data_IF_124679567389
#
_entry.id   IF_124679567389
#
_cell.length_a   1.000
_cell.length_b   1.000
_cell.length_c   1.000
_cell.angle_alpha   90.00
_cell.angle_beta   90.00
_cell.angle_gamma   90.00
#
_symmetry.space_group_name_H-M   'P 1'
#
loop_
_entity.id
_entity.type
_entity.pdbx_description
1 polymer ?
#
# COMPACT_ATOMS: atom_id res chain seq x y z
N UNK A 1 -5.16 -25.55 -12.65
CA UNK A 1 -5.53 -24.02 -12.75
C UNK A 1 -4.72 -23.65 -11.81
N UNK A 2 -3.49 -22.91 -11.60
CA UNK A 2 -3.05 -22.79 -10.53
C UNK A 2 -2.81 -20.97 -9.97
N UNK A 3 -4.17 -21.04 -8.79
CA UNK A 3 -3.61 -19.78 -8.21
C UNK A 3 -2.62 -19.38 -7.25
N UNK A 4 -2.18 -18.18 -7.92
CA UNK A 4 -0.97 -17.48 -7.38
C UNK A 4 -1.83 -16.83 -6.12
N UNK A 5 -0.96 -17.07 -4.80
CA UNK A 5 -1.51 -16.37 -3.84
C UNK A 5 0.05 -15.57 -3.57
N UNK A 6 0.06 -13.99 -4.31
CA UNK A 6 1.06 -13.14 -3.75
C UNK A 6 1.10 -13.48 -2.47
N UNK A 7 2.44 -13.74 -1.89
CA UNK A 7 3.28 -13.03 -1.13
C UNK A 7 2.68 -12.18 0.17
N UNK A 8 1.85 -12.24 0.99
CA UNK A 8 1.38 -11.03 0.88
C UNK A 8 1.60 -10.20 2.19
N UNK A 9 3.35 -10.00 2.32
CA UNK A 9 4.09 -9.71 3.45
C UNK A 9 5.18 -9.47 3.91
N UNK A 10 5.86 -8.66 2.26
CA UNK A 10 6.83 -7.80 2.63
C UNK A 10 6.22 -6.55 2.34
N UNK A 11 5.01 -5.65 1.29
CA UNK A 11 4.94 -4.88 1.24
C UNK A 11 4.02 -4.21 2.73
N UNK A 12 3.10 -4.87 2.97
CA UNK A 12 2.22 -4.38 4.33
C UNK A 12 3.39 -4.20 5.56
N UNK A 13 4.31 -5.06 5.56
CA UNK A 13 5.30 -4.51 6.99
C UNK A 13 6.33 -3.83 6.27
N UNK A 14 6.62 -3.25 5.10
CA UNK A 14 7.56 -1.79 4.84
C UNK A 14 6.65 -0.86 5.53
N UNK A 15 5.02 -0.75 4.87
CA UNK A 15 4.02 0.05 4.93
C UNK A 15 3.91 0.47 6.19
N UNK A 16 3.56 -0.49 7.21
CA UNK A 16 3.57 -0.23 8.30
C UNK A 16 5.03 0.19 9.61
N UNK A 17 5.74 -0.34 9.10
CA UNK A 17 7.19 0.91 9.81
C UNK A 17 7.48 2.15 9.03
N UNK A 18 6.90 2.46 8.05
CA UNK A 18 6.94 4.07 7.01
C UNK A 18 5.97 4.56 7.76
N UNK A 19 4.84 4.13 8.20
CA UNK A 19 4.00 4.68 8.47
C UNK A 19 3.79 4.79 10.41
N UNK A 20 4.73 4.14 10.83
CA UNK A 20 5.22 4.66 12.44
C UNK A 20 6.11 5.08 12.52
N UNK A 21 7.17 5.06 11.76
CA UNK A 21 8.29 6.33 11.87
C UNK A 21 7.70 7.75 11.74
N UNK A 22 6.87 8.09 10.73
CA UNK A 22 5.87 9.10 10.48
C UNK A 22 5.10 9.55 11.96
N UNK A 23 4.46 8.61 12.51
CA UNK A 23 3.69 9.03 13.97
C UNK A 23 4.66 9.17 14.94
N UNK A 24 5.90 8.81 14.91
CA UNK A 24 6.96 9.15 15.51
C UNK A 24 7.64 10.53 15.75
N UNK A 25 7.81 10.53 14.62
CA UNK A 25 7.69 12.26 14.26
C UNK A 25 6.83 13.45 14.40
N UNK A 26 5.66 13.12 14.23
CA UNK A 26 4.28 13.54 14.62
C UNK A 26 4.23 13.57 16.36
N UNK A 27 4.39 12.68 16.79
CA UNK A 27 4.40 12.70 17.96
C UNK A 27 5.82 13.73 19.02
N UNK A 28 6.95 13.43 18.35
CA UNK A 28 7.82 14.57 18.67
C UNK A 28 7.75 15.98 18.52
N UNK A 29 6.96 16.07 16.97
CA UNK A 29 6.63 17.61 17.18
C UNK A 29 5.27 18.03 18.37
N UNK A 30 4.53 17.24 18.64
CA UNK A 30 3.70 18.04 19.73
C UNK A 30 3.90 18.26 20.73
N UNK A 31 5.28 16.75 21.00
CA UNK A 31 5.88 17.13 22.49
C UNK A 31 6.36 18.44 22.50
N UNK A 32 7.04 18.65 21.51
CA UNK A 32 8.20 20.35 21.55
C UNK A 32 6.78 21.44 21.81
N UNK A 33 5.83 21.10 20.69
CA UNK A 33 4.91 22.44 21.23
C UNK A 33 4.29 22.71 22.44
N UNK A 34 4.06 21.15 23.28
CA UNK A 34 3.54 21.79 24.36
C UNK A 34 4.54 21.77 25.78
N UNK A 35 5.93 21.59 25.26
CA UNK A 35 6.76 22.22 26.51
C UNK A 35 7.14 23.84 25.82
N UNK A 36 7.05 24.43 25.04
CA UNK A 36 7.15 26.04 24.80
C UNK A 36 6.20 26.49 25.36
N UNK A 37 4.44 25.82 25.16
CA UNK A 37 3.18 26.53 25.99
C UNK A 37 4.19 26.44 27.63
N UNK A 38 4.31 25.48 28.13
CA UNK A 38 4.86 25.49 29.00
C UNK A 38 5.58 26.47 29.68
N UNK A 39 6.69 26.99 29.16
CA UNK A 39 7.72 27.84 29.05
C UNK A 39 6.96 29.26 29.07
N UNK A 40 6.22 29.58 28.26
CA UNK A 40 5.07 30.95 28.26
C UNK A 40 5.44 31.51 26.77
N UNK A 41 6.12 30.60 26.41
CA UNK A 41 6.57 30.80 24.56
C UNK A 41 5.33 30.86 23.48
N UNK A 42 4.63 31.87 23.75
CA UNK A 42 2.74 31.77 23.28
C UNK A 42 3.37 31.59 21.76
N UNK A 43 4.23 32.51 20.84
CA UNK A 43 4.58 32.87 19.67
C UNK A 43 4.97 31.23 19.29
N UNK A 44 6.13 30.69 19.50
CA UNK A 44 6.60 29.67 18.95
C UNK A 44 5.70 28.66 19.23
N UNK A 45 4.79 28.21 19.81
CA UNK A 45 3.76 27.53 20.17
C UNK A 45 3.07 27.36 19.10
N UNK A 46 2.55 28.68 18.57
CA UNK A 46 1.54 29.15 17.86
C UNK A 46 1.99 29.04 16.21
N UNK A 47 3.74 28.96 15.90
CA UNK A 47 4.03 29.09 14.79
C UNK A 47 4.43 27.37 14.47
N UNK A 48 4.60 26.81 15.76
CA UNK A 48 4.67 25.29 15.82
C UNK A 48 3.45 24.49 15.76
N UNK A 49 2.42 25.14 16.25
CA UNK A 49 0.89 24.34 15.71
C UNK A 49 0.49 24.63 14.22
N UNK A 50 0.69 25.40 13.88
CA UNK A 50 0.52 25.84 12.39
C UNK A 50 1.51 24.90 11.49
N UNK A 51 3.06 24.69 11.83
CA UNK A 51 3.70 23.44 11.64
C UNK A 51 3.18 22.08 11.55
N UNK A 52 2.65 21.96 12.70
CA UNK A 52 2.18 20.61 13.16
C UNK A 52 0.78 20.00 12.23
N UNK A 53 0.07 20.98 12.20
CA UNK A 53 -0.98 21.05 11.04
C UNK A 53 -0.57 20.62 9.95
N UNK A 54 -0.13 21.71 9.17
CA UNK A 54 0.37 21.31 7.67
C UNK A 54 1.03 19.82 7.42
N UNK A 55 1.86 20.16 8.44
CA UNK A 55 2.17 18.28 8.18
C UNK A 55 1.24 17.20 8.39
N UNK A 56 0.52 17.12 9.20
CA UNK A 56 -0.61 15.98 9.67
C UNK A 56 -1.60 16.28 7.96
N UNK A 57 -1.80 17.20 7.23
CA UNK A 57 -2.15 17.40 6.11
C UNK A 57 -1.97 16.92 5.29
N UNK A 58 -0.02 17.08 4.85
CA UNK A 58 0.89 16.70 4.30
C UNK A 58 0.67 14.98 4.27
N UNK A 59 0.56 14.73 5.47
CA UNK A 59 0.62 13.08 5.71
C UNK A 59 -0.53 12.13 5.26
N UNK A 60 -1.78 13.08 5.52
CA UNK A 60 -2.72 12.48 5.33
C UNK A 60 -3.37 12.55 3.89
N UNK A 61 -2.87 13.36 2.91
CA UNK A 61 -2.52 13.53 1.57
C UNK A 61 -1.50 12.18 0.89
N UNK A 62 -0.49 12.14 1.64
CA UNK A 62 0.31 11.41 1.11
C UNK A 62 -0.24 9.53 1.32
N UNK A 63 -0.75 9.52 2.14
CA UNK A 63 -1.69 7.89 2.68
C UNK A 63 -2.66 8.07 2.13
N UNK A 64 -3.68 8.67 1.62
CA UNK A 64 -4.64 8.60 0.55
C UNK A 64 -3.85 8.35 -0.85
N UNK A 65 -2.76 9.05 -1.40
CA UNK A 65 -1.86 8.88 -2.55
C UNK A 65 -1.82 7.32 -2.47
N UNK A 66 -0.97 6.91 -1.64
CA UNK A 66 -0.42 5.46 -0.91
C UNK A 66 -1.77 4.27 -1.13
N UNK A 67 -2.96 4.44 -0.80
CA UNK A 67 -3.90 3.73 -0.62
C UNK A 67 -4.55 3.73 -2.27
N UNK A 68 -4.23 4.73 -2.80
CA UNK A 68 -4.35 4.49 -4.59
C UNK A 68 -3.70 4.13 -5.48
N UNK A 69 -1.95 4.11 -4.83
CA UNK A 69 -1.01 3.13 -5.61
C UNK A 69 -1.26 1.61 -4.91
N UNK A 70 -1.62 1.73 -4.15
CA UNK A 70 -1.65 0.24 -3.44
C UNK A 70 -2.87 -0.66 -4.50
N UNK A 71 -4.38 -0.05 -4.54
CA UNK A 71 -5.15 -0.29 -5.40
C UNK A 71 -4.93 -0.40 -6.70
N UNK A 72 -4.24 0.63 -7.46
CA UNK A 72 -3.79 0.30 -9.07
C UNK A 72 -2.72 -0.71 -8.90
N UNK A 73 -1.42 -1.07 -7.99
CA UNK A 73 -0.98 -2.04 -8.27
C UNK A 73 -1.62 -3.53 -8.28
N UNK A 74 -2.64 -3.55 -7.23
CA UNK A 74 -3.15 -4.67 -7.69
C UNK A 74 -4.63 -4.76 -8.61
N UNK A 75 -4.81 -4.18 -9.31
CA UNK A 75 -5.71 -3.89 -10.28
C UNK A 75 -4.61 -4.73 -11.86
N UNK A 76 -3.36 -3.62 -11.83
CA UNK A 76 -2.40 -4.27 -12.79
C UNK A 76 -1.84 -5.60 -12.62
N UNK A 77 -1.88 -6.07 -11.55
CA UNK A 77 -1.28 -7.14 -10.88
C UNK A 77 -2.51 -8.54 -11.52
N UNK A 78 -3.61 -8.31 -12.06
CA UNK A 78 -4.68 -9.06 -12.32
C UNK A 78 -5.43 -9.54 -10.99
N UNK A 79 -5.19 -9.44 -9.31
CA UNK A 79 -5.47 -9.85 -8.12
C UNK A 79 -6.82 -9.23 -8.34
N UNK A 80 -7.11 -9.97 -8.58
CA UNK A 80 -9.50 -10.64 -7.82
C UNK A 80 -9.17 -11.31 -6.68
N UNK A 81 -9.66 -10.27 -5.98
CA UNK A 81 -9.98 -11.05 -4.23
C UNK A 81 -8.93 -11.71 -3.64
N UNK A 82 -7.78 -11.10 -3.69
CA UNK A 82 -6.63 -11.80 -2.96
C UNK A 82 -6.13 -13.07 -3.61
N UNK A 83 -6.26 -13.25 -4.72
CA UNK A 83 -5.29 -13.85 -5.92
C UNK A 83 -5.30 -13.65 -7.11
N UNK A 84 -4.18 -13.88 -7.78
CA UNK A 84 -4.06 -14.03 -9.40
C UNK A 84 -4.01 -15.13 -10.00
N UNK A 85 -4.39 -15.03 -10.88
CA UNK A 85 -4.64 -16.34 -11.97
C UNK A 85 -3.52 -15.96 -12.82
N UNK A 86 -2.90 -17.18 -12.74
CA UNK A 86 -1.65 -17.67 -14.10
C UNK A 86 -1.92 -17.61 -15.31
N UNK A 87 -2.18 -16.52 -15.61
CA UNK A 87 -2.53 -16.54 -17.45
C UNK A 87 -1.70 -17.75 -18.26
N UNK A 88 -0.39 -17.96 -18.09
CA UNK A 88 0.22 -18.49 -18.70
C UNK A 88 0.55 -20.51 -18.26
N UNK A 89 0.26 -20.71 -16.82
CA UNK A 89 -0.55 -21.83 -16.73
C UNK A 89 -1.93 -22.54 -17.18
N UNK A 90 -2.91 -21.34 -17.28
CA UNK A 90 -4.01 -21.36 -17.91
C UNK A 90 -3.98 -21.84 -19.53
N UNK A 91 -2.99 -20.93 -20.12
CA UNK A 91 -3.01 -21.18 -21.48
C UNK A 91 -2.27 -21.91 -21.88
N UNK A 92 -1.04 -22.41 -21.27
CA UNK A 92 -0.60 -23.89 -21.35
C UNK A 92 -2.05 -25.17 -21.34
N UNK A 93 -2.26 -25.23 -20.10
CA UNK A 93 -4.00 -26.36 -20.23
C UNK A 93 -4.20 -26.05 -21.04
N UNK A 94 -4.84 -24.99 -21.29
CA UNK A 94 -6.21 -25.05 -22.59
C UNK A 94 -5.24 -25.46 -23.80
N UNK A 95 -3.98 -24.95 -24.66
CA UNK A 95 -3.37 -25.55 -25.59
C UNK A 95 -3.56 -27.08 -25.36
N UNK A 96 -3.13 -27.40 -24.30
CA UNK A 96 -3.38 -29.10 -24.44
C UNK A 96 -4.83 -29.80 -23.93
N UNK A 97 -5.48 -28.85 -24.22
CA UNK A 97 -7.00 -29.79 -24.48
C UNK A 97 -7.44 -29.42 -25.68
N UNK A 98 -6.81 -28.18 -26.31
CA UNK A 98 -7.04 -27.90 -28.15
C UNK A 98 -6.40 -29.38 -28.23
N UNK A 99 -5.27 -29.36 -28.04
CA UNK A 99 -4.46 -30.31 -29.47
C UNK A 99 -5.05 -32.05 -28.83
N UNK A 100 -5.21 -32.16 -27.92
CA UNK A 100 -6.11 -33.78 -27.66
C UNK A 100 -7.32 -33.89 -28.36
N UNK A 101 -8.31 -32.64 -28.14
CA UNK A 101 -9.59 -32.52 -29.21
C UNK A 101 -9.08 -32.80 -30.15
N UNK A 102 -7.93 -32.09 -31.04
CA UNK A 102 -7.96 -32.13 -32.42
C UNK A 102 -7.21 -33.72 -32.80
N UNK A 103 -6.39 -34.41 -32.07
CA UNK A 103 -6.50 -35.59 -32.06
C UNK A 103 -7.02 -36.52 -32.04
N UNK A 104 -8.44 -36.49 -31.43
CA UNK A 104 -9.52 -37.06 -31.14
C UNK A 104 -10.60 -37.35 -32.49
N UNK A 105 -9.98 -35.86 -33.18
CA UNK A 105 -11.39 -35.60 -34.57
C UNK A 105 -10.61 -35.71 -35.38
N UNK A 106 -8.78 -36.60 -35.62
CA UNK A 106 -8.09 -36.64 -36.87
C UNK A 106 -8.38 -38.60 -37.52
N UNK A 107 -9.04 -39.43 -36.55
CA UNK A 107 -10.08 -40.35 -37.52
C UNK A 107 -11.21 -40.00 -38.43
#
# INVERSE_FOLDING_TARGET
MTLIFPAGDTAPKHLLSETLEHFDDAARSLAWVIHEIKIGNYQKAKEAAVSVRDLKSAFQMAMEERTRVEKLGRQTAGIVHDYALDFDAARAEIGRRLARLRDAGAD
#
